data_IF_744004637786
#
_entry.id   IF_744004637786
#
_cell.length_a   1.000
_cell.length_b   1.000
_cell.length_c   1.000
_cell.angle_alpha   90.00
_cell.angle_beta   90.00
_cell.angle_gamma   90.00
#
_symmetry.space_group_name_H-M   'P 1'
#
loop_
_entity.id
_entity.type
_entity.pdbx_description
1 polymer ?
#
# COMPACT_ATOMS: atom_id res chain seq x y z
N UNK A 1 0.70 -12.92 -15.64
CA UNK A 1 0.59 -13.20 -13.93
C UNK A 1 1.69 -14.14 -13.49
N UNK A 2 2.18 -14.14 -12.64
CA UNK A 2 2.87 -14.95 -12.14
C UNK A 2 2.73 -16.49 -11.71
N UNK A 3 1.24 -16.29 -11.63
CA UNK A 3 0.36 -17.84 -11.32
C UNK A 3 0.26 -18.50 -12.98
N UNK A 4 0.05 -17.31 -14.21
CA UNK A 4 0.26 -18.19 -15.12
C UNK A 4 1.75 -18.45 -15.41
N UNK A 5 2.47 -17.76 -15.35
CA UNK A 5 3.81 -18.47 -15.51
C UNK A 5 4.09 -20.02 -15.21
N UNK A 6 4.08 -20.23 -14.15
CA UNK A 6 4.38 -21.04 -12.44
C UNK A 6 3.14 -22.16 -13.64
N UNK A 7 1.84 -22.43 -13.73
CA UNK A 7 0.81 -23.10 -13.87
C UNK A 7 0.28 -23.17 -15.07
N UNK A 8 0.79 -22.42 -15.85
CA UNK A 8 0.07 -22.20 -17.43
C UNK A 8 -1.10 -21.19 -17.12
N UNK A 9 -1.61 -21.78 -18.90
CA UNK A 9 -3.30 -21.05 -18.92
C UNK A 9 -3.22 -19.40 -19.06
N UNK A 10 -4.16 -18.73 -19.26
CA UNK A 10 -4.24 -17.13 -19.67
C UNK A 10 -4.53 -16.23 -18.92
N UNK A 11 -3.54 -15.30 -19.03
CA UNK A 11 -3.08 -14.57 -17.61
C UNK A 11 -4.28 -13.74 -17.31
N UNK A 12 -5.28 -13.25 -18.67
CA UNK A 12 -6.76 -12.36 -18.02
C UNK A 12 -7.69 -13.21 -17.44
N UNK A 13 -7.68 -14.31 -17.78
CA UNK A 13 -8.28 -15.11 -17.16
C UNK A 13 -8.20 -15.70 -15.24
N UNK A 14 -6.69 -16.09 -15.55
CA UNK A 14 -5.83 -16.06 -13.83
C UNK A 14 -6.47 -14.71 -12.77
N UNK A 15 -6.57 -13.61 -14.01
CA UNK A 15 -6.71 -11.92 -13.04
C UNK A 15 -8.23 -12.20 -12.56
N UNK A 16 -8.98 -11.85 -13.95
CA UNK A 16 -10.33 -12.27 -13.57
C UNK A 16 -10.98 -13.15 -12.64
N UNK A 17 -10.40 -14.30 -12.23
CA UNK A 17 -10.64 -15.53 -11.12
C UNK A 17 -9.91 -14.65 -9.70
N UNK A 18 -8.45 -13.94 -9.81
CA UNK A 18 -8.08 -13.41 -8.61
C UNK A 18 -9.11 -12.35 -7.88
N UNK A 19 -9.82 -11.20 -9.27
CA UNK A 19 -10.63 -10.03 -9.09
C UNK A 19 -11.79 -11.02 -8.06
N UNK A 20 -12.44 -11.89 -8.43
CA UNK A 20 -13.75 -12.86 -7.94
C UNK A 20 -12.90 -13.04 -6.63
N UNK A 21 -12.29 -13.53 -6.59
CA UNK A 21 -12.08 -14.36 -5.23
C UNK A 21 -11.60 -13.42 -3.97
N UNK A 22 -11.20 -12.74 -4.22
CA UNK A 22 -10.91 -11.50 -3.60
C UNK A 22 -12.31 -10.56 -3.09
N UNK A 23 -13.28 -10.69 -4.21
CA UNK A 23 -14.57 -10.06 -3.83
C UNK A 23 -15.70 -11.06 -3.39
N UNK A 24 -15.28 -12.65 -2.95
CA UNK A 24 -16.34 -13.54 -2.49
C UNK A 24 -15.13 -13.44 -1.10
N UNK A 25 -14.04 -13.60 -0.86
CA UNK A 25 -13.35 -13.50 0.51
C UNK A 25 -13.77 -12.46 1.28
N UNK A 26 -13.55 -11.26 0.80
CA UNK A 26 -14.32 -9.79 0.97
C UNK A 26 -15.52 -9.99 1.25
N UNK A 27 -16.48 -10.36 0.77
CA UNK A 27 -17.78 -10.84 1.44
C UNK A 27 -18.18 -11.39 2.28
N UNK A 28 -17.72 -12.53 2.65
CA UNK A 28 -17.84 -14.09 2.76
C UNK A 28 -17.25 -13.61 4.37
N UNK A 29 -16.44 -12.96 4.62
CA UNK A 29 -15.90 -12.30 5.99
C UNK A 29 -16.50 -12.45 6.67
N UNK A 30 -16.52 -12.99 8.32
CA UNK A 30 -17.54 -12.78 9.25
C UNK A 30 -17.06 -11.10 9.66
N UNK A 31 -15.65 -11.05 10.08
CA UNK A 31 -15.74 -9.36 9.95
C UNK A 31 -14.42 -9.47 8.85
N UNK A 32 -14.55 -8.35 8.44
CA UNK A 32 -13.81 -7.67 6.74
C UNK A 32 -12.64 -7.66 7.55
N UNK A 33 -12.15 -6.81 8.70
CA UNK A 33 -10.76 -6.69 9.20
C UNK A 33 -10.35 -7.84 9.66
N UNK A 34 -11.00 -9.05 10.38
CA UNK A 34 -9.86 -10.05 10.89
C UNK A 34 -9.38 -10.89 9.77
N UNK A 35 -10.06 -10.61 8.29
CA UNK A 35 -10.33 -11.62 7.59
C UNK A 35 -9.00 -11.20 6.86
N UNK A 36 -8.76 -9.86 6.66
CA UNK A 36 -7.70 -8.87 6.21
C UNK A 36 -5.78 -8.79 6.80
N UNK A 37 -6.44 -8.27 7.98
CA UNK A 37 -5.30 -8.97 9.26
C UNK A 37 -4.57 -10.01 9.24
N UNK A 38 -5.29 -10.87 9.51
CA UNK A 38 -4.49 -12.68 9.23
C UNK A 38 -3.94 -13.24 7.92
N UNK A 39 -4.58 -12.86 6.98
CA UNK A 39 -4.04 -12.35 5.43
C UNK A 39 -2.87 -12.20 5.14
N UNK A 40 -2.90 -10.61 5.35
CA UNK A 40 -1.78 -10.02 5.36
C UNK A 40 -0.48 -10.73 6.29
N UNK A 41 -0.94 -10.47 8.04
CA UNK A 41 0.22 -10.66 8.49
C UNK A 41 0.86 -12.51 8.30
N UNK A 42 0.14 -13.09 7.88
CA UNK A 42 0.61 -14.76 7.37
C UNK A 42 1.14 -14.34 5.82
N UNK A 43 1.39 -13.49 5.00
CA UNK A 43 1.94 -13.20 4.11
C UNK A 43 3.42 -12.77 4.34
N UNK A 44 3.20 -11.59 5.43
CA UNK A 44 4.43 -10.97 6.03
C UNK A 44 5.51 -11.81 6.46
N UNK A 45 4.98 -12.49 7.55
CA UNK A 45 5.58 -13.64 8.01
C UNK A 45 6.12 -14.89 7.14
N UNK A 46 6.02 -15.42 6.16
CA UNK A 46 6.48 -16.32 5.43
C UNK A 46 7.24 -14.91 4.18
N UNK A 47 6.67 -14.02 3.81
CA UNK A 47 7.27 -13.87 2.86
C UNK A 47 9.02 -12.46 3.06
N UNK A 48 8.83 -11.87 4.21
CA UNK A 48 9.75 -11.32 4.78
C UNK A 48 10.91 -12.27 5.08
N UNK A 49 10.89 -13.54 6.15
CA UNK A 49 12.24 -14.36 5.52
C UNK A 49 12.76 -15.02 4.77
N UNK A 50 11.67 -15.14 3.47
CA UNK A 50 11.98 -16.04 2.92
C UNK A 50 13.04 -14.99 1.64
N UNK A 51 12.12 -13.73 1.46
CA UNK A 51 13.01 -12.81 0.83
C UNK A 51 14.68 -12.14 1.57
N UNK A 52 14.74 -12.26 2.49
CA UNK A 52 16.18 -12.24 3.27
C UNK A 52 17.22 -13.52 3.05
N UNK A 53 16.25 -14.81 3.30
CA UNK A 53 17.34 -15.80 2.81
C UNK A 53 17.84 -15.71 1.46
N UNK A 54 16.40 -15.17 0.38
CA UNK A 54 17.50 -15.28 -0.73
C UNK A 54 18.39 -14.19 -1.69
N UNK A 55 18.05 -13.45 -0.26
CA UNK A 55 18.79 -12.24 -0.86
C UNK A 55 20.73 -12.42 -0.31
N UNK A 56 20.46 -12.91 0.36
CA UNK A 56 21.72 -13.26 1.54
C UNK A 56 22.41 -14.72 1.04
N UNK A 57 21.47 -15.49 0.18
CA UNK A 57 22.63 -16.70 -0.67
C UNK A 57 22.46 -16.35 -2.12
N UNK A 58 22.47 -15.03 -2.45
CA UNK A 58 22.48 -15.01 -4.08
C UNK A 58 22.78 -13.57 -4.16
N UNK A 59 22.92 -12.58 -3.68
CA UNK A 59 23.88 -11.55 -3.55
C UNK A 59 25.29 -11.54 -2.85
N UNK A 60 26.23 -10.74 -3.13
CA UNK A 60 27.54 -10.47 -3.49
C UNK A 60 27.81 -9.55 -2.13
N UNK A 61 28.69 -9.81 -1.25
CA UNK A 61 29.22 -8.37 -0.74
C UNK A 61 29.53 -7.11 -1.71
N UNK A 62 29.82 -7.20 -2.67
CA UNK A 62 29.94 -5.94 -3.84
C UNK A 62 28.76 -5.70 -3.97
N UNK A 63 28.04 -5.89 -4.16
CA UNK A 63 26.69 -5.71 -4.56
C UNK A 63 25.94 -5.10 -3.56
N UNK A 64 26.15 -5.70 -2.22
CA UNK A 64 25.47 -4.61 -1.23
C UNK A 64 26.22 -3.61 -0.63
N UNK A 65 27.57 -3.18 -0.92
CA UNK A 65 28.20 -2.09 -1.42
C UNK A 65 28.06 -0.76 -2.26
N UNK A 66 27.76 -1.37 -3.65
CA UNK A 66 26.71 -1.02 -4.35
C UNK A 66 25.82 -0.17 -4.06
N UNK A 67 24.39 -1.45 -3.14
CA UNK A 67 23.34 -0.63 -2.68
C UNK A 67 23.53 0.51 -1.96
N UNK A 68 24.17 0.41 -0.50
CA UNK A 68 24.70 1.33 0.40
C UNK A 68 25.78 2.55 -0.50
N UNK A 69 26.04 2.78 -1.56
CA UNK A 69 26.33 3.96 -2.61
C UNK A 69 25.48 4.10 -3.24
N UNK A 70 24.51 3.79 -3.73
CA UNK A 70 22.99 3.88 -3.98
C UNK A 70 22.60 4.87 -3.04
N UNK A 71 21.94 4.17 -1.94
CA UNK A 71 21.57 5.35 -0.60
C UNK A 71 21.64 6.57 -0.58
N UNK A 72 23.24 6.78 -0.95
CA UNK A 72 24.20 8.09 -0.59
C UNK A 72 23.71 8.60 -1.92
N UNK A 73 23.31 8.13 -2.92
CA UNK A 73 22.89 8.67 -4.88
C UNK A 73 23.83 8.41 -5.56
N UNK A 74 24.64 7.56 -4.93
CA UNK A 74 25.93 7.50 -6.28
C UNK A 74 25.65 6.11 -6.71
N UNK A 75 25.53 6.48 -7.79
CA UNK A 75 24.94 5.28 -8.73
C UNK A 75 26.44 5.05 -9.78
N UNK A 76 26.21 4.64 -10.81
CA UNK A 76 27.36 3.62 -12.20
C UNK A 76 27.38 5.36 -12.54
N UNK A 77 28.59 6.20 -12.47
CA UNK A 77 28.76 7.17 -13.26
C UNK A 77 27.45 8.11 -13.26
N UNK A 78 27.02 8.55 -11.77
CA UNK A 78 25.87 9.74 -11.84
C UNK A 78 25.96 9.67 -10.44
N UNK A 79 25.42 10.90 -9.90
CA UNK A 79 24.80 11.42 -8.63
C UNK A 79 23.73 11.28 -8.72
N UNK A 80 22.79 11.26 -7.84
CA UNK A 80 20.94 11.11 -7.71
C UNK A 80 20.49 10.24 -8.54
N UNK A 81 20.05 11.19 -9.87
CA UNK A 81 19.35 10.72 -10.84
C UNK A 81 20.32 10.55 -11.96
N UNK A 82 20.18 9.12 -12.95
CA UNK A 82 21.16 8.95 -14.01
C UNK A 82 20.44 9.71 -15.30
N UNK A 83 20.81 10.28 -16.09
CA UNK A 83 20.39 11.29 -17.60
C UNK A 83 19.56 10.40 -18.11
N UNK A 84 18.43 11.08 -18.53
CA UNK A 84 17.87 10.17 -19.41
C UNK A 84 16.34 9.05 -18.51
N UNK A 85 16.02 9.12 -17.06
CA UNK A 85 15.03 8.58 -16.48
C UNK A 85 13.72 9.67 -16.92
N UNK A 86 12.60 9.53 -17.45
CA UNK A 86 11.67 10.32 -17.74
C UNK A 86 11.22 10.48 -16.03
N UNK A 87 10.59 11.64 -15.55
CA UNK A 87 10.26 12.53 -14.53
C UNK A 87 9.40 12.07 -13.99
N UNK A 88 8.17 11.64 -14.73
CA UNK A 88 7.03 10.49 -14.43
C UNK A 88 7.29 9.33 -13.84
N UNK A 89 8.14 8.86 -14.58
CA UNK A 89 8.52 6.84 -14.33
C UNK A 89 9.27 7.26 -12.68
N UNK A 90 10.18 8.47 -12.57
CA UNK A 90 10.54 8.96 -11.12
C UNK A 90 9.76 8.48 -10.35
N UNK A 91 8.99 9.49 -10.22
CA UNK A 91 7.76 10.38 -9.21
C UNK A 91 6.69 9.05 -9.66
N UNK A 92 6.68 7.94 -10.14
CA UNK A 92 5.82 6.80 -9.79
C UNK A 92 6.32 6.08 -9.03
N UNK A 93 7.50 5.69 -9.74
CA UNK A 93 8.59 5.12 -8.61
C UNK A 93 8.41 5.59 -7.09
N UNK A 94 8.46 6.93 -6.89
CA UNK A 94 8.79 7.31 -5.58
C UNK A 94 7.21 7.22 -5.03
N UNK A 95 6.17 7.51 -5.55
CA UNK A 95 4.85 7.60 -5.37
C UNK A 95 4.50 5.83 -5.31
N UNK A 96 4.87 4.83 -5.43
CA UNK A 96 4.65 3.18 -4.96
C UNK A 96 5.94 3.08 -3.93
N UNK A 97 7.05 3.44 -3.79
CA UNK A 97 7.91 2.92 -3.13
C UNK A 97 7.70 2.73 -1.76
N UNK A 98 7.02 3.72 -1.21
CA UNK A 98 6.01 2.85 -0.09
C UNK A 98 4.35 2.96 -0.35
N UNK A 99 3.76 2.10 0.32
CA UNK A 99 2.26 2.01 0.20
C UNK A 99 1.41 2.98 1.17
N UNK A 100 2.15 4.14 1.45
CA UNK A 100 1.65 5.60 2.54
C UNK A 100 1.36 6.10 1.38
N UNK A 101 0.41 6.23 0.35
CA UNK A 101 -0.33 7.66 -0.01
C UNK A 101 -1.73 7.65 0.72
N UNK A 102 -2.82 7.88 -0.43
CA UNK A 102 -3.90 7.90 -0.21
C UNK A 102 -4.94 6.60 0.75
N UNK A 103 -3.96 5.27 0.77
CA UNK A 103 -4.37 4.15 1.54
C UNK A 103 -4.35 4.50 3.10
N UNK A 104 -3.62 6.02 3.53
CA UNK A 104 -3.32 6.04 5.02
C UNK A 104 -4.59 6.86 5.13
N UNK A 105 -5.61 6.48 4.45
CA UNK A 105 -6.50 7.38 4.88
C UNK A 105 -7.70 6.32 5.28
N UNK A 106 -7.54 4.85 4.87
CA UNK A 106 -8.09 3.82 5.64
C UNK A 106 -7.54 3.68 6.89
N UNK A 107 -6.79 4.04 7.35
CA UNK A 107 -6.21 3.81 8.96
C UNK A 107 -6.50 3.61 9.79
N UNK A 108 -7.79 5.10 9.68
CA UNK A 108 -8.72 5.69 11.21
C UNK A 108 -9.59 4.98 10.85
N UNK A 109 -10.26 3.67 9.63
CA UNK A 109 -11.19 3.23 9.66
C UNK A 109 -10.40 1.55 10.40
N UNK A 110 -9.44 1.52 9.95
CA UNK A 110 -8.92 0.37 10.87
C UNK A 110 -8.56 0.06 12.49
N UNK A 111 -8.28 1.68 12.94
CA UNK A 111 -8.42 1.78 14.26
C UNK A 111 -9.62 1.86 14.89
N UNK A 112 -10.43 1.79 13.90
CA UNK A 112 -12.25 1.41 14.66
C UNK A 112 -12.42 0.04 14.47
N UNK A 113 -12.19 -0.64 13.46
CA UNK A 113 -12.51 -1.94 13.70
C UNK A 113 -11.25 -3.17 13.97
N UNK A 114 -10.22 -2.52 14.62
CA UNK A 114 -9.36 -3.14 15.87
C UNK A 114 -10.14 -2.64 17.24
N UNK A 115 -10.19 -1.76 17.11
CA UNK A 115 -10.69 -0.94 18.45
C UNK A 115 -9.56 -0.17 19.26
N UNK A 116 -8.38 0.47 18.59
CA UNK A 116 -7.29 1.05 19.17
C UNK A 116 -7.52 2.16 19.56
N UNK A 117 -6.50 2.89 21.18
CA UNK A 117 -7.18 4.04 21.57
C UNK A 117 -8.74 4.41 21.71
N UNK A 118 -8.93 5.47 21.30
CA UNK A 118 -10.91 6.08 21.00
C UNK A 118 -11.50 5.54 19.83
N UNK A 119 -10.58 4.58 19.56
CA UNK A 119 -11.55 3.49 18.39
C UNK A 119 -12.35 2.36 18.99
N UNK A 120 -12.12 2.10 20.44
CA UNK A 120 -12.69 0.89 20.89
C UNK A 120 -14.09 1.66 21.86
N UNK A 121 -14.47 3.02 21.65
CA UNK A 121 -15.54 3.34 21.93
C UNK A 121 -16.71 3.59 20.30
N UNK A 122 -16.28 2.91 19.20
CA UNK A 122 -16.73 3.08 17.61
C UNK A 122 -17.48 2.12 17.75
N UNK A 123 -18.41 1.90 17.04
CA UNK A 123 -19.29 1.05 16.35
C UNK A 123 -18.74 0.13 15.06
N UNK A 124 -18.19 -0.80 14.95
CA UNK A 124 -17.29 -1.83 14.53
C UNK A 124 -18.31 -2.16 12.51
N UNK A 125 -17.68 -2.28 11.58
CA UNK A 125 -18.54 -2.19 10.18
C UNK A 125 -18.86 -4.20 10.42
N UNK A 126 -20.09 -4.24 10.62
CA UNK A 126 -20.61 -5.84 10.72
C UNK A 126 -20.72 -6.13 9.19
N UNK A 127 -20.33 -7.74 8.67
CA UNK A 127 -20.81 -7.87 7.72
C UNK A 127 -22.10 -7.63 7.56
N UNK A 128 -22.63 -7.68 5.59
CA UNK A 128 -23.76 -7.65 5.53
C UNK A 128 -24.64 -8.85 5.82
N UNK A 129 -23.98 -10.21 5.67
CA UNK A 129 -24.41 -11.38 6.43
C UNK A 129 -25.01 -11.89 7.79
N UNK A 130 -24.45 -10.55 8.42
CA UNK A 130 -24.69 -10.43 9.77
C UNK A 130 -26.31 -10.16 10.48
N UNK A 131 -26.30 -9.61 9.20
CA UNK A 131 -28.73 -9.13 9.63
C UNK A 131 -28.65 -8.90 10.65
N UNK A 132 -27.96 -7.51 11.53
CA UNK A 132 -27.99 -6.78 12.51
C UNK A 132 -28.34 -5.29 11.54
N UNK A 133 -29.22 -4.58 12.78
CA UNK A 133 -29.19 -3.58 11.63
C UNK A 133 -28.36 -2.68 12.87
N UNK A 134 -27.33 -1.58 11.98
CA UNK A 134 -26.24 -1.10 12.85
C UNK A 134 -26.31 0.43 12.46
N UNK A 135 -26.52 0.95 14.19
CA UNK A 135 -26.30 2.71 13.67
C UNK A 135 -24.95 2.59 13.97
N UNK A 136 -24.36 3.35 12.36
CA UNK A 136 -22.71 3.97 13.08
C UNK A 136 -22.73 5.29 12.92
N UNK A 137 -21.84 6.01 13.88
CA UNK A 137 -21.08 7.24 14.46
C UNK A 137 -20.35 7.05 13.12
N UNK A 138 -20.19 8.09 12.16
CA UNK A 138 -18.91 8.35 11.37
C UNK A 138 -18.59 9.32 12.00
N UNK A 139 -18.61 9.87 13.33
CA UNK A 139 -18.08 11.28 14.59
C UNK A 139 -17.35 10.00 15.13
N UNK A 140 -15.65 10.45 15.62
CA UNK A 140 -15.07 9.72 15.82
C UNK A 140 -15.48 10.19 17.94
N UNK A 141 -14.86 9.50 19.19
CA UNK A 141 -15.03 10.18 20.05
C UNK A 141 -13.39 10.55 20.55
N UNK A 142 -13.83 11.56 21.44
CA UNK A 142 -12.60 12.56 22.21
C UNK A 142 -12.79 11.77 23.57
N UNK A 143 -11.41 12.34 24.58
CA UNK A 143 -11.26 12.35 25.64
C UNK A 143 -10.97 13.55 26.42
N UNK A 144 -11.39 13.80 27.61
CA UNK A 144 -11.18 15.43 27.72
C UNK A 144 -9.87 15.27 28.45
N UNK A 145 -8.89 16.15 28.06
CA UNK A 145 -7.56 16.65 28.51
C UNK A 145 -7.07 16.68 30.13
N UNK A 146 -7.33 15.79 31.02
CA UNK A 146 -7.34 15.91 32.05
C UNK A 146 -5.72 15.27 32.62
N UNK A 147 -4.94 14.92 33.62
CA UNK A 147 -3.48 14.80 33.81
C UNK A 147 -3.46 12.90 33.62
N UNK A 148 -4.61 12.11 34.13
CA UNK A 148 -4.83 11.09 33.94
C UNK A 148 -4.72 10.72 32.33
N UNK A 149 -5.37 11.29 31.94
CA UNK A 149 -5.99 10.70 30.31
C UNK A 149 -4.79 11.40 29.13
N UNK A 150 -4.08 12.11 29.43
CA UNK A 150 -2.95 12.62 28.93
C UNK A 150 -1.60 11.44 29.15
N UNK A 151 -1.32 11.13 30.56
CA UNK A 151 -0.63 10.53 30.90
C UNK A 151 -0.61 8.80 29.64
N UNK A 152 -2.16 8.46 29.73
CA UNK A 152 -2.72 7.13 29.07
C UNK A 152 -2.14 7.61 27.83
N UNK A 153 -2.53 8.68 27.28
CA UNK A 153 -2.24 9.01 25.68
C UNK A 153 -1.09 8.88 25.63
N UNK A 154 -0.20 9.72 25.83
CA UNK A 154 1.25 9.37 26.04
C UNK A 154 2.01 8.55 25.67
N UNK A 155 1.43 7.16 27.02
CA UNK A 155 1.62 5.88 26.89
C UNK A 155 1.04 5.17 25.59
N UNK A 156 0.11 5.62 25.40
CA UNK A 156 -0.36 4.57 23.72
C UNK A 156 0.20 5.10 22.51
N UNK A 157 0.40 6.57 22.19
CA UNK A 157 1.31 6.95 21.29
C UNK A 157 2.84 6.88 20.87
N UNK A 158 3.41 6.33 22.64
CA UNK A 158 4.79 5.89 22.28
C UNK A 158 4.71 4.56 22.12
N UNK A 159 3.66 3.69 22.12
CA UNK A 159 3.54 2.31 21.71
C UNK A 159 3.13 2.29 20.06
N UNK A 160 2.37 3.16 19.77
CA UNK A 160 2.03 3.42 18.40
C UNK A 160 3.18 3.52 17.32
N UNK A 161 3.63 4.54 17.83
CA UNK A 161 4.83 5.50 17.38
C UNK A 161 6.08 4.01 17.25
N UNK A 162 6.46 3.04 18.35
CA UNK A 162 7.53 2.06 18.00
C UNK A 162 6.72 1.23 17.17
N UNK A 163 5.32 0.39 17.27
CA UNK A 163 4.96 -0.01 16.35
C UNK A 163 5.21 0.15 14.86
N UNK A 164 4.65 1.27 14.75
CA UNK A 164 4.83 1.80 13.30
C UNK A 164 6.27 1.74 12.69
N UNK A 165 7.16 2.81 13.41
CA UNK A 165 8.44 2.59 13.00
C UNK A 165 9.05 1.12 13.19
N UNK A 166 9.00 -0.01 13.81
CA UNK A 166 9.52 -1.43 13.61
C UNK A 166 8.93 -2.24 12.75
N UNK A 167 7.69 -2.40 13.12
CA UNK A 167 6.54 -3.48 12.00
C UNK A 167 6.74 -2.45 10.63
N UNK A 168 6.63 -1.41 10.41
CA UNK A 168 5.87 -0.67 9.29
C UNK A 168 7.29 -0.23 8.41
N UNK A 169 7.81 0.84 8.95
CA UNK A 169 8.94 1.63 8.47
C UNK A 169 10.26 0.91 8.49
N UNK A 170 10.51 0.22 9.61
CA UNK A 170 11.88 -0.60 9.49
C UNK A 170 11.68 -2.11 8.57
N UNK A 171 10.91 -2.64 8.79
CA UNK A 171 10.76 -4.51 8.09
C UNK A 171 10.58 -3.41 6.63
N UNK A 172 9.64 -2.39 6.37
CA UNK A 172 9.33 -2.32 5.02
C UNK A 172 10.20 -2.26 4.22
N UNK A 173 11.48 -0.70 4.95
CA UNK A 173 12.51 -0.36 4.32
C UNK A 173 13.25 -1.47 4.17
N UNK A 174 13.54 -2.66 4.95
CA UNK A 174 14.80 -3.87 4.56
C UNK A 174 14.08 -4.68 4.01
N UNK A 175 12.65 -5.00 3.65
CA UNK A 175 12.21 -5.31 2.48
C UNK A 175 12.28 -5.31 0.98
N UNK A 176 12.36 -3.59 1.17
CA UNK A 176 12.49 -3.06 0.13
C UNK A 176 14.05 -2.99 -0.87
N UNK A 177 14.75 -3.05 0.29
CA UNK A 177 16.11 -2.85 -0.03
C UNK A 177 16.84 -4.19 -0.54
N UNK A 178 16.29 -5.03 -0.08
CA UNK A 178 16.60 -6.48 0.13
C UNK A 178 15.76 -7.02 -1.45
N UNK A 179 14.84 -6.36 -1.66
CA UNK A 179 14.06 -6.64 -3.30
C UNK A 179 14.90 -6.00 -4.55
N UNK A 180 15.22 -4.46 -4.00
CA UNK A 180 16.02 -4.01 -4.59
C UNK A 180 17.76 -4.36 -5.15
N UNK A 181 18.24 -4.97 -4.12
CA UNK A 181 19.40 -5.82 -4.04
C UNK A 181 19.26 -7.42 -4.60
N UNK A 182 18.06 -7.86 -4.25
CA UNK A 182 18.15 -9.55 -5.01
C UNK A 182 17.78 -9.43 -6.40
N UNK A 183 16.99 -8.19 -7.02
CA UNK A 183 16.77 -7.90 -8.80
C UNK A 183 18.21 -7.26 -9.24
N UNK A 184 18.50 -7.12 -8.78
CA UNK A 184 20.23 -6.02 -8.89
C UNK A 184 21.09 -7.15 -9.35
N UNK A 185 21.44 -7.78 -8.49
CA UNK A 185 22.20 -9.29 -8.28
C UNK A 185 21.34 -10.20 -9.45
N UNK A 186 20.10 -10.92 -9.70
CA UNK A 186 19.73 -11.90 -10.23
C UNK A 186 19.33 -10.85 -11.78
N UNK A 187 19.42 -9.85 -12.21
CA UNK A 187 18.38 -9.72 -13.58
C UNK A 187 19.07 -8.40 -13.72
N UNK A 188 19.98 -7.75 -12.91
CA UNK A 188 20.48 -6.60 -13.72
C UNK A 188 21.77 -6.76 -15.13
N UNK A 189 21.10 -5.49 -16.19
CA UNK A 189 21.96 -5.60 -17.08
C UNK A 189 21.26 -6.90 -18.15
N UNK A 190 20.11 -7.74 -17.90
CA UNK A 190 19.59 -8.83 -18.66
C UNK A 190 18.68 -8.10 -19.53
N UNK A 191 18.48 -8.67 -20.83
CA UNK A 191 17.52 -7.84 -21.56
C UNK A 191 16.09 -8.16 -21.32
N UNK A 192 15.21 -7.78 -21.75
CA UNK A 192 13.75 -8.25 -21.09
C UNK A 192 13.11 -7.21 -20.11
N UNK A 193 13.98 -6.96 -19.48
CA UNK A 193 13.64 -6.34 -18.09
C UNK A 193 12.73 -4.84 -18.03
N UNK A 194 12.75 -4.38 -19.26
CA UNK A 194 12.38 -2.63 -19.62
C UNK A 194 10.90 -2.74 -19.21
N UNK A 195 9.88 -3.92 -19.07
CA UNK A 195 8.75 -3.51 -19.07
C UNK A 195 7.73 -4.77 -17.77
N UNK A 196 6.86 -4.53 -17.36
CA UNK A 196 5.75 -5.46 -16.81
C UNK A 196 6.20 -6.44 -15.78
N UNK A 197 5.94 -7.66 -15.75
CA UNK A 197 6.70 -8.36 -14.85
C UNK A 197 7.74 -9.40 -15.20
N UNK A 198 7.96 -9.12 -16.48
CA UNK A 198 8.96 -10.02 -16.69
C UNK A 198 10.44 -10.15 -15.98
N UNK A 199 10.78 -8.82 -15.50
CA UNK A 199 12.07 -8.78 -14.85
C UNK A 199 11.57 -9.70 -13.03
N UNK A 200 10.43 -9.99 -12.50
CA UNK A 200 10.08 -11.06 -11.76
C UNK A 200 10.17 -12.44 -12.13
N UNK A 201 10.11 -12.68 -13.29
CA UNK A 201 10.11 -13.79 -14.19
C UNK A 201 11.22 -14.45 -14.21
N UNK A 202 12.22 -13.65 -14.64
CA UNK A 202 13.42 -13.53 -14.82
C UNK A 202 14.48 -13.46 -13.98
N UNK A 203 14.08 -12.90 -12.45
CA UNK A 203 14.16 -13.10 -11.37
C UNK A 203 14.51 -15.22 -10.69
N UNK A 204 13.27 -14.96 -11.14
CA UNK A 204 12.73 -16.84 -10.59
C UNK A 204 13.28 -17.68 -11.75
N UNK A 205 13.71 -17.26 -12.93
CA UNK A 205 14.41 -17.97 -13.13
C UNK A 205 16.19 -17.80 -12.99
N UNK A 206 16.66 -16.57 -12.88
CA UNK A 206 18.19 -16.71 -11.89
C UNK A 206 18.05 -17.55 -10.95
N UNK A 207 17.18 -17.17 -9.76
CA UNK A 207 17.13 -17.65 -8.52
C UNK A 207 16.93 -19.48 -8.47
N UNK A 208 16.20 -20.00 -9.82
CA UNK A 208 16.15 -21.22 -9.91
C UNK A 208 17.35 -22.05 -10.65
N UNK A 209 18.29 -21.08 -11.15
CA UNK A 209 19.66 -21.13 -11.83
C UNK A 209 20.91 -21.59 -11.36
N UNK A 210 21.16 -20.47 -10.25
CA UNK A 210 21.86 -20.05 -8.57
C UNK A 210 21.48 -21.28 -8.19
N UNK A 211 19.88 -21.62 -7.88
CA UNK A 211 19.99 -22.55 -6.69
C UNK A 211 19.92 -23.98 -6.77
N UNK A 212 18.53 -24.26 -7.25
CA UNK A 212 17.79 -25.45 -7.59
C UNK A 212 16.37 -24.81 -8.37
N UNK A 213 15.46 -25.51 -9.61
CA UNK A 213 14.53 -25.01 -10.19
C UNK A 213 13.29 -24.70 -9.32
N UNK A 214 12.90 -25.64 -7.89
CA UNK A 214 11.95 -25.79 -7.43
C UNK A 214 11.80 -23.90 -6.42
N UNK A 215 13.15 -23.33 -6.22
CA UNK A 215 13.12 -22.51 -5.15
C UNK A 215 12.68 -21.56 -6.30
N UNK A 216 13.43 -21.42 -7.64
CA UNK A 216 12.72 -20.13 -8.61
C UNK A 216 11.02 -20.10 -8.80
N UNK A 217 10.43 -21.48 -8.47
CA UNK A 217 9.19 -21.47 -8.97
C UNK A 217 8.42 -21.12 -7.56
N UNK A 218 9.20 -21.66 -6.19
CA UNK A 218 8.78 -20.61 -5.30
C UNK A 218 8.59 -19.67 -4.88
N UNK A 219 10.03 -18.53 -5.13
CA UNK A 219 9.75 -17.35 -5.35
C UNK A 219 8.56 -16.95 -6.49
N UNK A 220 8.09 -17.10 -7.69
CA UNK A 220 7.26 -16.89 -8.63
C UNK A 220 6.30 -16.80 -7.97
N UNK A 221 6.05 -17.88 -6.99
CA UNK A 221 4.49 -17.98 -5.89
C UNK A 221 4.29 -17.61 -5.09
N UNK A 222 5.76 -17.01 -4.33
CA UNK A 222 5.97 -15.49 -3.18
C UNK A 222 5.68 -14.40 -3.36
N UNK A 223 5.85 -13.78 -5.02
CA UNK A 223 6.11 -12.26 -5.32
C UNK A 223 4.60 -12.29 -6.09
N UNK A 224 3.71 -13.58 -6.62
CA UNK A 224 2.51 -13.85 -7.34
C UNK A 224 1.09 -13.75 -6.05
N UNK A 225 1.89 -14.21 -4.75
CA UNK A 225 0.86 -14.07 -3.31
C UNK A 225 1.09 -12.73 -2.71
N UNK A 226 2.30 -12.13 -3.06
CA UNK A 226 2.22 -10.86 -2.39
C UNK A 226 1.43 -9.76 -3.06
N UNK A 227 1.40 -9.77 -4.47
CA UNK A 227 0.95 -8.82 -5.34
C UNK A 227 -0.85 -8.96 -4.96
N UNK A 228 -0.79 -9.96 -5.20
CA UNK A 228 -2.60 -10.83 -5.05
C UNK A 228 -2.49 -10.20 -3.31
N UNK A 229 -1.94 -9.95 -2.30
CA UNK A 229 -2.39 -9.43 -1.42
C UNK A 229 -2.53 -8.38 -1.14
N UNK A 230 -1.30 -7.35 -2.13
CA UNK A 230 -1.56 -6.08 -2.00
C UNK A 230 -2.82 -5.53 -2.75
N UNK A 231 -3.02 -5.90 -3.79
CA UNK A 231 -4.64 -6.08 -4.56
C UNK A 231 -5.87 -6.19 -3.53
N UNK A 232 -6.08 -7.30 -2.91
CA UNK A 232 -6.77 -7.84 -1.84
C UNK A 232 -6.60 -6.51 -0.74
N UNK A 233 -5.59 -5.86 -0.26
CA UNK A 233 -5.69 -4.82 0.68
C UNK A 233 -6.12 -3.19 0.20
N UNK A 234 -5.97 -3.20 -0.67
CA UNK A 234 -6.08 -1.65 -1.70
C UNK A 234 -7.62 -1.98 -2.07
N UNK A 235 -8.45 -2.74 -2.44
CA UNK A 235 -9.87 -3.32 -2.75
C UNK A 235 -10.51 -2.61 -1.37
N UNK A 236 -9.89 -3.47 -0.60
CA UNK A 236 -10.76 -2.97 1.02
C UNK A 236 -10.62 -1.57 1.51
N UNK A 237 -9.28 -1.00 1.31
CA UNK A 237 -8.90 0.18 1.86
C UNK A 237 -9.74 1.15 1.18
N UNK A 238 -9.75 0.86 -0.31
CA UNK A 238 -10.54 2.18 -1.33
C UNK A 238 -12.18 1.72 -0.92
N UNK A 239 -12.68 0.67 -0.75
CA UNK A 239 -14.16 0.62 -0.65
C UNK A 239 -14.77 1.36 0.79
N UNK A 240 -13.71 1.36 1.68
CA UNK A 240 -13.85 1.75 3.00
C UNK A 240 -13.85 3.48 2.88
N UNK A 241 -12.91 3.93 2.17
CA UNK A 241 -12.88 4.83 1.79
C UNK A 241 -14.14 5.83 1.27
N UNK A 242 -14.33 4.90 -0.25
CA UNK A 242 -15.41 5.73 -0.84
C UNK A 242 -17.06 5.08 0.05
N UNK A 243 -17.06 4.46 0.72
CA UNK A 243 -18.39 4.11 1.70
C UNK A 243 -18.32 4.97 2.53
N UNK A 244 -17.43 5.65 3.16
CA UNK A 244 -17.42 6.49 4.81
C UNK A 244 -17.74 7.65 3.85
N UNK A 245 -16.84 8.31 3.06
CA UNK A 245 -17.16 9.68 2.38
C UNK A 245 -18.64 9.53 1.73
N UNK A 246 -19.10 8.71 0.89
CA UNK A 246 -20.26 8.74 0.60
C UNK A 246 -21.15 8.93 1.81
N UNK A 247 -21.53 7.89 1.94
CA UNK A 247 -22.19 7.80 3.73
C UNK A 247 -22.08 9.58 4.46
N UNK A 248 -20.69 9.85 5.08
CA UNK A 248 -20.78 11.25 5.10
C UNK A 248 -21.33 12.79 4.13
N UNK A 249 -21.35 12.19 2.89
CA UNK A 249 -21.74 13.73 1.93
C UNK A 249 -23.16 13.47 1.63
N UNK A 250 -23.65 12.27 1.37
CA UNK A 250 -25.18 12.14 0.98
C UNK A 250 -25.84 11.39 2.19
N UNK A 251 -25.78 10.65 3.30
CA UNK A 251 -26.67 10.05 4.43
C UNK A 251 -26.86 11.44 5.34
N UNK A 252 -25.72 11.78 5.64
CA UNK A 252 -25.10 12.95 6.93
C UNK A 252 -24.13 12.26 8.02
N UNK A 253 -24.02 12.14 8.59
CA UNK A 253 -23.16 11.69 9.56
C UNK A 253 -23.33 10.68 10.40
N UNK A 254 -24.73 10.65 10.59
CA UNK A 254 -25.55 9.38 11.51
C UNK A 254 -26.53 9.01 10.77
N UNK A 255 -25.73 7.33 10.48
CA UNK A 255 -26.35 6.17 9.53
C UNK A 255 -27.59 5.80 10.08
N UNK A 256 -28.65 5.50 9.34
CA UNK A 256 -29.52 4.50 10.05
C UNK A 256 -29.33 3.47 9.38
N UNK A 257 -28.52 3.53 8.25
CA UNK A 257 -28.49 2.13 7.11
C UNK A 257 -27.27 1.76 7.26
N UNK A 258 -26.99 0.07 7.49
CA UNK A 258 -25.78 -0.65 7.49
C UNK A 258 -24.54 0.06 6.29
N UNK A 259 -23.99 0.18 6.68
CA UNK A 259 -22.68 0.85 6.13
C UNK A 259 -21.74 -0.10 5.09
N UNK A 260 -21.75 -0.90 5.46
CA UNK A 260 -21.29 -2.33 5.13
C UNK A 260 -22.38 -2.64 3.81
N UNK A 261 -23.47 -2.33 3.78
CA UNK A 261 -24.15 -2.25 1.94
C UNK A 261 -23.03 -1.43 1.45
N UNK A 262 -22.92 -0.66 1.42
CA UNK A 262 -22.23 0.88 0.32
C UNK A 262 -20.37 0.62 0.33
N UNK A 263 -20.11 -0.01 1.60
CA UNK A 263 -18.46 -1.23 1.00
C UNK A 263 -19.01 -2.42 0.08
N UNK A 264 -19.56 -3.03 -0.30
CA UNK A 264 -19.84 -4.45 -1.02
C UNK A 264 -20.37 -3.47 -2.29
N UNK A 265 -20.93 -2.67 -2.17
CA UNK A 265 -21.76 -2.09 -3.79
C UNK A 265 -19.93 -1.41 -4.40
N UNK A 266 -19.22 -1.12 -3.75
CA UNK A 266 -18.40 -0.01 -4.17
C UNK A 266 -17.08 -1.14 -4.22
N UNK A 267 -17.06 -2.03 -3.42
CA UNK A 267 -16.54 -3.35 -3.58
C UNK A 267 -16.24 -4.31 -5.16
N UNK A 268 -17.36 -4.54 -5.37
CA UNK A 268 -17.67 -5.25 -6.32
C UNK A 268 -18.55 -4.22 -7.76
N UNK A 269 -18.44 -2.68 -7.47
CA UNK A 269 -17.88 -2.19 -8.68
C UNK A 269 -16.34 -2.02 -9.49
N UNK A 270 -16.03 -1.79 -8.12
CA UNK A 270 -14.80 -1.64 -8.35
C UNK A 270 -13.96 -3.38 -9.38
N UNK A 271 -14.48 -4.65 -8.60
CA UNK A 271 -13.86 -5.30 -9.39
C UNK A 271 -14.43 -5.83 -10.89
N UNK A 272 -15.97 -5.38 -10.87
CA UNK A 272 -16.62 -5.19 -11.98
C UNK A 272 -15.61 -4.33 -13.59
N UNK A 273 -15.66 -3.19 -12.60
CA UNK A 273 -14.73 -2.52 -13.75
C UNK A 273 -13.26 -3.20 -14.47
N UNK A 274 -12.22 -3.57 -13.09
CA UNK A 274 -11.38 -4.77 -13.48
C UNK A 274 -11.45 -5.41 -14.33
N UNK A 275 -12.99 -6.39 -14.21
CA UNK A 275 -12.65 -7.51 -15.23
C UNK A 275 -13.46 -6.98 -16.69
N UNK A 276 -14.06 -5.38 -16.27
CA UNK A 276 -14.22 -5.14 -17.72
C UNK A 276 -13.02 -4.77 -18.46
N UNK A 277 -11.87 -3.93 -17.65
CA UNK A 277 -10.85 -3.69 -18.20
C UNK A 277 -9.91 -4.87 -18.78
N UNK A 278 -9.95 -6.07 -18.52
CA UNK A 278 -9.19 -7.57 -18.59
C UNK A 278 -10.08 -7.56 -20.04
N UNK A 279 -11.48 -7.55 -19.85
CA UNK A 279 -11.86 -8.09 -20.90
C UNK A 279 -11.70 -7.31 -22.13
N UNK A 280 -11.39 -6.02 -22.46
CA UNK A 280 -10.54 -4.92 -23.47
C UNK A 280 -9.62 -5.24 -23.79
N UNK A 281 -8.77 -6.40 -23.10
CA UNK A 281 -7.43 -6.66 -23.33
C UNK A 281 -6.15 -5.77 -23.02
N UNK A 282 -6.36 -4.96 -22.29
CA UNK A 282 -5.22 -4.08 -21.48
C UNK A 282 -4.77 -5.00 -20.83
N UNK A 283 -3.39 -5.56 -20.84
CA UNK A 283 -2.49 -6.34 -20.65
C UNK A 283 -1.87 -5.64 -20.11
N UNK A 284 -1.30 -5.14 -17.80
CA UNK A 284 0.38 -4.40 -18.38
C UNK A 284 0.24 -3.16 -18.42
N UNK A 285 -0.76 -2.17 -18.83
CA UNK A 285 -0.26 -0.56 -19.34
C UNK A 285 0.22 -0.08 -18.37
N UNK A 286 1.25 -0.02 -18.60
CA UNK A 286 2.57 0.82 -17.76
C UNK A 286 2.41 2.25 -18.03
N UNK A 287 1.88 2.71 -18.94
CA UNK A 287 1.13 4.18 -19.16
C UNK A 287 0.30 4.46 -17.79
N UNK A 288 -0.79 3.36 -18.22
CA UNK A 288 -2.08 3.85 -16.91
C UNK A 288 -1.35 3.08 -14.95
N UNK A 289 -0.36 2.66 -14.86
CA UNK A 289 0.14 2.53 -13.84
C UNK A 289 0.69 3.59 -13.34
N UNK A 290 1.81 4.25 -14.37
CA UNK A 290 2.35 5.68 -14.50
C UNK A 290 1.33 6.84 -13.89
N UNK A 291 0.02 6.73 -14.90
CA UNK A 291 -0.72 7.57 -14.87
C UNK A 291 -1.37 7.70 -13.19
N UNK A 292 -1.97 6.60 -12.82
CA UNK A 292 -2.46 6.47 -11.48
C UNK A 292 -1.14 6.38 -10.44
N UNK A 293 -0.16 6.19 -10.40
CA UNK A 293 0.78 6.70 -9.56
C UNK A 293 1.08 8.42 -9.34
N UNK A 294 1.28 8.96 -10.88
CA UNK A 294 1.01 10.60 -10.76
C UNK A 294 -0.45 11.36 -10.02
N UNK A 295 -1.58 10.50 -10.53
CA UNK A 295 -2.82 11.15 -9.57
C UNK A 295 -2.51 10.61 -8.27
N UNK A 296 -1.90 9.29 -8.05
CA UNK A 296 -2.17 9.53 -6.75
C UNK A 296 -0.97 10.50 -5.42
N UNK A 297 -0.05 10.78 -6.43
CA UNK A 297 0.87 11.94 -6.17
C UNK A 297 0.67 12.87 -6.14
N UNK A 298 -0.26 13.63 -7.02
CA UNK A 298 -0.77 15.30 -6.76
C UNK A 298 -2.46 14.89 -5.13
N UNK A 299 -3.09 13.27 -5.37
CA UNK A 299 -3.82 13.50 -4.20
C UNK A 299 -3.33 13.32 -2.98
N UNK A 300 -1.76 12.55 -2.60
CA UNK A 300 -1.49 13.33 -1.89
C UNK A 300 -0.79 14.18 -1.19
N UNK A 301 -0.27 15.13 -2.11
CA UNK A 301 -0.26 16.59 -1.96
C UNK A 301 -1.26 17.37 -1.46
N UNK A 302 -2.48 16.84 -1.92
CA UNK A 302 -3.47 17.35 -1.17
C UNK A 302 -3.87 17.08 0.56
N UNK A 303 -4.02 15.67 0.46
CA UNK A 303 -4.24 15.40 1.63
C UNK A 303 -3.39 15.37 2.53
N UNK A 304 -2.06 15.45 2.40
CA UNK A 304 -1.42 16.21 3.45
C UNK A 304 -2.04 17.27 4.21
N UNK A 305 -2.35 18.08 3.21
CA UNK A 305 -2.17 19.68 3.77
C UNK A 305 -3.75 19.42 4.57
N UNK A 306 -4.61 18.97 4.04
CA UNK A 306 -5.65 18.76 4.57
C UNK A 306 -5.53 17.95 5.91
N UNK A 307 -4.77 17.01 6.13
CA UNK A 307 -5.02 16.20 7.40
C UNK A 307 -4.25 17.38 8.35
N UNK A 308 -3.00 18.13 8.10
CA UNK A 308 -2.06 18.84 8.75
C UNK A 308 -3.29 20.47 9.54
N UNK A 309 -3.97 20.69 8.19
CA UNK A 309 -4.84 21.44 8.67
C UNK A 309 -6.01 21.00 9.82
N UNK A 310 -6.69 19.66 9.67
CA UNK A 310 -7.31 19.33 10.00
C UNK A 310 -6.79 18.79 12.33
N UNK A 311 -5.32 18.32 11.85
CA UNK A 311 -4.88 18.35 13.08
C UNK A 311 -4.67 19.27 14.10
N UNK A 312 -4.42 20.53 13.09
CA UNK A 312 -4.04 21.91 13.70
C UNK A 312 -5.29 22.78 13.97
N UNK A 313 -6.59 22.17 13.62
CA UNK A 313 -7.70 23.06 14.06
C UNK A 313 -8.49 22.40 14.84
N UNK A 314 -8.94 21.10 14.86
CA UNK A 314 -9.87 20.03 15.39
C UNK A 314 -9.19 19.35 16.99
N UNK A 315 -7.76 19.24 17.07
CA UNK A 315 -7.31 18.49 18.03
C UNK A 315 -6.58 19.46 18.92
N UNK A 316 -6.87 19.51 20.00
CA UNK A 316 -6.35 19.86 21.56
C UNK A 316 -4.79 20.14 21.46
N UNK A 317 -4.38 21.44 21.47
CA UNK A 317 -3.17 21.94 21.51
C UNK A 317 -1.94 21.06 22.40
N UNK A 318 -2.66 20.00 23.34
CA UNK A 318 -1.94 19.26 24.22
C UNK A 318 -1.29 17.94 23.23
N UNK A 319 -1.83 17.57 22.19
CA UNK A 319 -1.67 16.51 21.44
C UNK A 319 -2.01 17.11 20.27
N UNK A 320 -1.66 17.80 20.07
CA UNK A 320 -0.94 17.93 18.71
C UNK A 320 -0.01 17.40 17.93
N UNK A 321 0.63 17.42 16.73
CA UNK A 321 1.84 16.87 16.23
C UNK A 321 3.08 17.95 16.51
N UNK A 322 4.02 17.64 17.08
CA UNK A 322 5.13 18.05 17.51
C UNK A 322 6.06 19.00 16.23
N UNK A 323 6.50 20.12 16.48
CA UNK A 323 7.10 21.15 15.33
C UNK A 323 7.73 20.00 14.31
N UNK A 324 9.20 19.31 15.29
CA UNK A 324 9.71 18.52 14.04
C UNK A 324 8.73 17.48 12.61
N UNK A 325 7.56 17.24 13.59
CA UNK A 325 6.58 16.35 12.82
C UNK A 325 5.85 17.15 11.57
N UNK A 326 5.38 18.72 12.14
CA UNK A 326 4.60 19.39 11.17
C UNK A 326 6.09 20.02 9.94
N UNK A 327 7.31 20.07 10.62
CA UNK A 327 7.90 20.35 9.57
C UNK A 327 8.22 18.97 8.21
N UNK A 328 8.27 17.64 8.87
CA UNK A 328 8.83 16.86 7.82
C UNK A 328 7.44 16.93 7.11
N UNK A 329 5.81 16.87 7.55
CA UNK A 329 4.64 17.14 6.75
C UNK A 329 4.78 18.08 5.52
N UNK A 330 5.40 19.26 5.93
CA UNK A 330 5.78 20.44 5.26
C UNK A 330 6.83 20.12 4.11
N UNK A 331 7.61 19.24 4.27
CA UNK A 331 8.95 19.18 3.41
C UNK A 331 8.03 17.92 2.84
N UNK A 332 7.12 16.86 3.05
CA UNK A 332 6.60 16.21 1.88
C UNK A 332 5.74 16.68 1.45
N UNK A 333 4.87 17.59 1.80
CA UNK A 333 3.96 18.64 0.64
C UNK A 333 4.87 19.11 -0.25
N UNK A 334 5.53 19.85 0.15
CA UNK A 334 6.62 20.66 -0.59
C UNK A 334 6.93 19.63 -1.89
N UNK A 335 7.75 18.78 -1.67
CA UNK A 335 8.28 17.62 -2.54
C UNK A 335 6.98 16.96 -3.15
N UNK A 336 5.86 16.70 -2.83
CA UNK A 336 4.91 16.27 -3.67
C UNK A 336 4.15 17.03 -4.64
N UNK A 337 4.36 18.45 -4.41
CA UNK A 337 3.65 19.59 -4.64
C UNK A 337 4.21 19.64 -6.39
N UNK A 338 6.09 20.10 -5.85
CA UNK A 338 6.86 20.33 -6.67
C UNK A 338 7.06 19.06 -7.87
N UNK A 339 6.99 18.17 -7.03
CA UNK A 339 7.06 17.12 -8.46
C UNK A 339 5.82 17.23 -9.30
N UNK A 340 5.08 17.07 -8.66
CA UNK A 340 3.92 17.18 -9.39
C UNK A 340 3.34 18.39 -10.40
N UNK A 341 3.93 19.13 -10.15
CA UNK A 341 3.67 20.82 -10.76
C UNK A 341 4.92 20.59 -12.05
N UNK A 342 6.08 20.01 -11.81
CA UNK A 342 6.91 19.26 -13.38
C UNK A 342 6.57 19.00 -14.34
N UNK A 343 5.93 17.55 -13.44
CA UNK A 343 5.72 16.29 -14.24
C UNK A 343 4.38 16.53 -15.21
N UNK A 344 3.42 17.87 -14.14
CA UNK A 344 2.60 18.14 -15.28
C UNK A 344 3.08 19.20 -16.35
N UNK A 345 3.93 20.08 -16.02
CA UNK A 345 4.59 20.50 -17.27
C UNK A 345 5.19 19.96 -18.15
N UNK A 346 6.06 19.07 -17.70
CA UNK A 346 6.95 18.11 -18.57
C UNK A 346 5.55 17.67 -20.09
N UNK A 347 4.57 17.40 -18.97
CA UNK A 347 3.12 16.26 -20.06
C UNK A 347 2.61 17.25 -20.83
N UNK A 348 2.42 18.68 -20.47
CA UNK A 348 1.32 20.09 -21.10
C UNK A 348 2.29 20.51 -21.87
N UNK A 349 3.75 20.89 -21.92
CA UNK A 349 3.82 22.10 -22.62
C UNK A 349 5.41 21.08 -23.23
#
# INVERSE_FOLDING_TARGET
>A
TLFAYVFGGNATVIGIVFLILIGIILSTGKYIYSTVEHFSKGIIMIGVPAIVILTFFLADVSQAGELLQGLMGKGNGYWFLPVGIPLASFLAAFAFSGAAGNLNLAQSSYIREKGYGMGKYMDKVKSLFSGQKQHIDLEGYTFDPTVENMDRFSGWWKQVNKEHFLVFFLTGVITVLLLILLSYATTFGTAGNAQGIQFVINEAIAIGKGTFPLMGTFFALLMGIMLFSTQFTVLDSTSRIISENYAATKLGKKISHPLSRYYYIFLWVQIAFGIIVFLFGFTEPLTLLIISAVLNAFCMFVHIALVNVLNIKELPKEIQASLWRKIILLISFLFFGIFSALTLWDKVF
#
